data_IF_965268159918
#
_entry.id   IF_965268159918
#
_cell.length_a   1.000
_cell.length_b   1.000
_cell.length_c   1.000
_cell.angle_alpha   90.00
_cell.angle_beta   90.00
_cell.angle_gamma   90.00
#
_symmetry.space_group_name_H-M   'P 1'
#
loop_
_entity.id
_entity.type
_entity.pdbx_description
1 polymer ?
#
# COMPACT_ATOMS: atom_id res chain seq x y z
N UNK A 1 -14.57 -3.47 1.28
CA UNK A 1 -13.33 -3.50 2.33
C UNK A 1 -13.78 -3.98 3.72
N UNK A 2 -13.55 -5.01 4.32
CA UNK A 2 -14.41 -5.71 5.78
C UNK A 2 -13.26 -6.67 6.29
N UNK A 3 -11.68 -6.71 6.08
CA UNK A 3 -10.69 -6.91 6.76
C UNK A 3 -9.88 -7.03 6.24
N UNK A 4 -9.05 -5.77 7.38
CA UNK A 4 -7.92 -5.30 7.28
C UNK A 4 -6.74 -6.36 7.97
N UNK A 5 -5.76 -7.29 7.58
CA UNK A 5 -4.51 -7.24 8.16
C UNK A 5 -3.10 -6.71 8.33
N UNK A 6 -3.30 -6.80 9.88
CA UNK A 6 -1.72 -5.48 9.99
C UNK A 6 -0.18 -6.70 10.66
N UNK A 7 0.68 -6.73 9.93
CA UNK A 7 1.64 -7.24 10.00
C UNK A 7 2.93 -6.21 10.90
N UNK A 8 2.74 -6.69 12.50
CA UNK A 8 3.52 -5.99 13.62
C UNK A 8 4.65 -6.63 14.26
N UNK A 9 5.77 -5.91 14.55
CA UNK A 9 6.71 -6.35 15.12
C UNK A 9 7.59 -5.44 16.44
N UNK A 10 6.11 -4.81 16.95
CA UNK A 10 6.19 -3.54 17.20
C UNK A 10 7.22 -2.19 17.75
N UNK A 11 7.98 -2.44 16.31
CA UNK A 11 8.72 -0.83 16.07
C UNK A 11 7.47 0.22 16.17
N UNK A 12 8.09 1.44 15.88
CA UNK A 12 7.36 2.67 15.82
C UNK A 12 6.61 2.52 14.66
N UNK A 13 7.41 2.11 13.54
CA UNK A 13 6.61 1.95 12.02
C UNK A 13 5.14 0.63 11.95
N UNK A 14 5.68 -0.19 12.63
CA UNK A 14 4.25 -0.81 13.46
C UNK A 14 3.15 -0.03 13.87
N UNK A 15 3.79 0.47 14.88
CA UNK A 15 2.39 1.48 15.64
C UNK A 15 2.01 2.76 14.33
N UNK A 16 2.75 2.62 13.84
CA UNK A 16 2.34 4.09 12.82
C UNK A 16 1.32 3.37 11.28
N UNK A 17 1.61 1.66 11.43
CA UNK A 17 0.63 1.16 10.28
C UNK A 17 -0.18 0.68 11.23
N UNK A 18 -0.38 0.49 12.29
CA UNK A 18 -1.64 -0.02 13.38
C UNK A 18 -2.79 0.85 13.04
N UNK A 19 -2.05 2.16 13.42
CA UNK A 19 -2.98 3.39 13.43
C UNK A 19 -3.47 3.81 12.28
N UNK A 20 -2.73 3.68 11.06
CA UNK A 20 -3.34 3.95 10.00
C UNK A 20 -4.91 3.08 9.54
N UNK A 21 -4.38 1.96 9.86
CA UNK A 21 -5.40 0.53 9.65
C UNK A 21 -6.50 0.73 10.30
N UNK A 22 -6.56 1.41 11.79
CA UNK A 22 -7.10 1.41 12.69
C UNK A 22 -8.71 2.61 12.03
N UNK A 23 -7.43 3.60 11.30
CA UNK A 23 -8.39 5.24 11.18
C UNK A 23 -9.33 4.29 9.90
N UNK A 24 -8.46 3.90 8.41
CA UNK A 24 -9.56 3.17 7.54
C UNK A 24 -10.73 2.58 7.84
N UNK A 25 -10.22 1.28 9.28
CA UNK A 25 -11.29 0.48 9.91
C UNK A 25 -12.37 1.23 10.23
N UNK A 26 -12.33 2.29 10.58
CA UNK A 26 -13.32 2.88 11.05
C UNK A 26 -14.15 3.62 10.53
N UNK A 27 -13.73 3.79 8.84
CA UNK A 27 -14.52 4.89 8.08
C UNK A 27 -15.36 3.50 7.50
N UNK A 28 -14.54 2.27 7.48
CA UNK A 28 -15.27 1.09 6.46
C UNK A 28 -16.06 0.42 7.41
N UNK A 29 -15.71 0.77 8.99
CA UNK A 29 -16.65 -0.72 9.22
C UNK A 29 -16.45 -2.02 9.45
N UNK A 30 -14.72 -1.86 9.01
CA UNK A 30 -14.02 -2.73 8.76
C UNK A 30 -13.71 -3.47 10.49
N UNK A 31 -13.00 -4.67 10.49
CA UNK A 31 -12.71 -5.97 11.75
C UNK A 31 -10.72 -5.51 11.13
N UNK A 32 -10.06 -5.42 12.29
CA UNK A 32 -8.65 -5.54 12.43
C UNK A 32 -7.92 -6.07 12.48
N UNK A 33 -7.17 -7.30 12.01
CA UNK A 33 -6.01 -8.62 13.15
C UNK A 33 -4.98 -8.29 13.04
N UNK A 34 -4.67 -7.83 13.79
CA UNK A 34 -3.07 -7.61 14.30
C UNK A 34 -2.35 -8.90 14.34
N UNK A 35 -1.20 -9.33 13.66
CA UNK A 35 -0.05 -10.39 13.23
C UNK A 35 1.23 -9.94 13.84
N UNK A 36 1.73 -10.95 14.72
CA UNK A 36 3.11 -10.81 14.96
C UNK A 36 3.65 -11.96 14.49
N UNK A 37 4.97 -12.39 14.21
CA UNK A 37 5.43 -13.74 13.58
C UNK A 37 6.33 -13.79 15.36
N UNK A 38 6.46 -15.24 15.35
CA UNK A 38 7.26 -15.37 16.75
C UNK A 38 8.33 -16.64 15.83
N UNK A 39 9.59 -16.57 15.84
CA UNK A 39 10.52 -17.71 15.64
C UNK A 39 11.28 -17.86 17.06
N UNK A 40 10.97 -18.88 17.67
CA UNK A 40 12.08 -19.44 19.05
C UNK A 40 13.66 -19.59 17.97
N UNK A 41 14.60 -19.21 18.91
CA UNK A 41 16.06 -18.68 18.93
C UNK A 41 16.48 -20.50 19.10
N UNK A 42 15.76 -21.35 19.66
CA UNK A 42 16.12 -22.44 20.51
C UNK A 42 15.54 -23.62 19.70
N UNK A 43 16.43 -24.23 18.63
CA UNK A 43 16.22 -25.89 17.94
C UNK A 43 15.90 -26.66 18.56
N UNK A 44 15.72 -26.70 20.13
CA UNK A 44 15.41 -28.22 20.83
C UNK A 44 14.12 -27.85 21.43
N UNK A 45 13.05 -27.13 21.88
CA UNK A 45 11.97 -26.89 22.05
C UNK A 45 11.23 -27.89 23.33
N UNK A 46 11.46 -28.30 24.55
CA UNK A 46 10.55 -28.81 24.94
C UNK A 46 9.39 -28.87 24.99
N UNK A 47 8.25 -29.94 25.17
CA UNK A 47 7.05 -29.96 24.34
C UNK A 47 5.93 -29.19 25.93
N UNK A 48 5.12 -28.47 25.33
CA UNK A 48 4.51 -27.38 25.70
C UNK A 48 4.84 -26.27 26.14
N UNK A 49 6.06 -25.79 26.19
CA UNK A 49 6.96 -24.63 25.90
C UNK A 49 6.67 -23.97 25.05
N UNK A 50 6.39 -23.96 23.67
CA UNK A 50 5.78 -23.05 22.60
C UNK A 50 4.41 -22.59 22.67
N UNK A 51 3.76 -23.48 23.65
CA UNK A 51 2.49 -22.55 24.06
C UNK A 51 2.31 -21.63 24.85
N UNK A 52 3.69 -21.94 25.95
CA UNK A 52 3.58 -20.78 27.11
C UNK A 52 3.93 -19.34 26.55
N UNK A 53 5.28 -19.67 25.17
CA UNK A 53 5.66 -18.93 24.82
C UNK A 53 5.18 -17.60 23.68
N UNK A 54 3.83 -18.45 22.99
CA UNK A 54 2.84 -17.87 22.32
C UNK A 54 1.64 -17.41 23.01
N UNK A 55 1.49 -17.69 24.21
CA UNK A 55 0.46 -17.46 25.22
C UNK A 55 1.00 -15.84 25.95
N UNK A 56 2.20 -15.83 26.35
CA UNK A 56 3.18 -14.95 26.41
C UNK A 56 3.13 -13.63 25.53
N UNK A 57 3.75 -14.16 24.33
CA UNK A 57 3.34 -13.08 22.81
C UNK A 57 1.97 -12.51 22.68
N UNK A 58 1.10 -13.31 22.73
CA UNK A 58 -0.04 -12.99 22.72
C UNK A 58 -0.31 -11.53 23.63
N UNK A 59 -0.13 -12.10 25.32
CA UNK A 59 -0.31 -11.13 26.36
C UNK A 59 0.69 -9.53 26.42
N UNK A 60 1.37 -9.69 25.51
CA UNK A 60 2.07 -8.75 25.15
C UNK A 60 2.40 -7.80 24.35
N UNK A 61 1.17 -8.68 22.74
CA UNK A 61 1.21 -8.07 21.77
C UNK A 61 -0.28 -7.17 22.14
N UNK A 62 -1.32 -7.69 23.02
CA UNK A 62 -2.18 -6.86 23.45
C UNK A 62 -1.81 -6.11 24.62
N UNK A 63 -1.19 -6.00 25.66
CA UNK A 63 -0.68 -4.90 26.14
C UNK A 63 0.21 -3.81 25.12
N UNK A 64 0.99 -4.14 24.32
CA UNK A 64 1.23 -3.01 23.07
C UNK A 64 0.44 -2.04 22.61
N UNK A 65 -0.77 -2.81 22.19
CA UNK A 65 -2.13 -2.26 21.52
C UNK A 65 -2.67 -1.37 21.90
N UNK A 66 -2.95 -1.72 23.70
CA UNK A 66 -3.61 -0.48 24.68
C UNK A 66 -2.43 0.43 24.82
N UNK A 67 -1.18 0.46 24.89
CA UNK A 67 -0.52 1.29 25.38
C UNK A 67 -0.28 1.98 23.94
N UNK A 68 -0.98 1.93 22.70
CA UNK A 68 -0.98 2.99 21.74
C UNK A 68 -2.36 3.90 21.78
N UNK A 69 -3.34 3.37 22.52
CA UNK A 69 -4.86 4.46 22.42
C UNK A 69 -5.38 4.77 21.16
N UNK A 70 -5.44 3.36 20.73
CA UNK A 70 -5.91 3.59 19.35
C UNK A 70 -7.42 3.49 19.22
N UNK A 71 -8.00 4.33 18.06
CA UNK A 71 -10.03 4.61 18.25
C UNK A 71 -10.93 3.29 18.50
N UNK A 72 -11.74 3.58 19.06
CA UNK A 72 -12.87 2.10 18.87
C UNK A 72 -12.99 1.01 17.80
N UNK A 73 -12.04 0.56 17.30
CA UNK A 73 -11.89 -0.64 16.44
C UNK A 73 -11.61 -2.08 17.06
N UNK A 74 -12.67 -2.83 16.19
CA UNK A 74 -12.37 -3.96 17.01
C UNK A 74 -10.96 -4.75 16.49
N UNK A 75 -10.28 -4.78 17.54
CA UNK A 75 -8.81 -5.13 17.50
C UNK A 75 -8.69 -6.92 17.35
N UNK A 76 -8.62 -7.88 16.74
CA UNK A 76 -8.36 -9.06 16.99
C UNK A 76 -6.60 -9.26 16.87
N UNK A 77 -6.07 -10.14 17.52
CA UNK A 77 -4.31 -10.88 17.63
C UNK A 77 -4.49 -12.06 17.27
N UNK A 78 -3.32 -12.06 16.63
CA UNK A 78 -3.36 -13.52 16.28
C UNK A 78 -1.54 -13.81 16.52
N UNK A 79 -0.84 -14.58 16.88
CA UNK A 79 0.52 -14.99 16.81
C UNK A 79 1.19 -16.01 16.24
N UNK A 80 2.03 -16.02 15.04
CA UNK A 80 2.01 -16.89 13.97
C UNK A 80 3.23 -17.37 14.33
N UNK A 81 3.26 -18.80 14.51
CA UNK A 81 4.90 -19.24 14.49
C UNK A 81 5.66 -19.52 13.05
N UNK A 82 6.59 -19.25 13.24
CA UNK A 82 7.92 -19.90 12.04
C UNK A 82 8.00 -18.03 11.40
N UNK A 83 8.60 -18.51 10.49
CA UNK A 83 8.95 -16.97 9.26
C UNK A 83 7.66 -16.10 8.65
N UNK A 84 7.48 -15.29 9.75
CA UNK A 84 6.91 -14.21 9.68
C UNK A 84 5.82 -13.99 8.07
N UNK A 85 7.18 -14.36 7.11
CA UNK A 85 6.55 -13.72 5.89
C UNK A 85 5.75 -15.09 4.59
N UNK A 86 5.86 -16.33 5.07
CA UNK A 86 4.71 -16.73 4.59
C UNK A 86 3.51 -16.74 5.49
N UNK A 87 4.03 -16.70 6.84
CA UNK A 87 2.92 -16.67 7.94
C UNK A 87 1.83 -15.62 7.39
N UNK A 88 2.22 -14.17 7.22
CA UNK A 88 0.96 -13.23 6.93
C UNK A 88 0.37 -13.56 5.85
N UNK A 89 0.98 -14.29 4.93
CA UNK A 89 0.01 -14.76 4.02
C UNK A 89 -1.44 -15.98 4.40
N UNK A 90 -0.49 -16.68 5.19
CA UNK A 90 -1.48 -17.80 5.30
C UNK A 90 -2.64 -17.62 6.35
N UNK A 91 -1.84 -16.52 7.17
CA UNK A 91 -3.25 -15.72 8.11
C UNK A 91 -3.88 -14.74 6.99
N UNK A 92 -3.55 -13.95 6.14
CA UNK A 92 -4.33 -13.31 5.30
C UNK A 92 -5.21 -13.96 4.51
N UNK A 93 -5.13 -14.99 3.80
CA UNK A 93 -5.86 -15.70 3.89
C UNK A 93 -6.93 -16.69 4.44
N UNK A 94 -6.89 -17.47 5.68
CA UNK A 94 -7.62 -17.36 6.43
C UNK A 94 -8.36 -16.41 7.15
N UNK A 95 -8.11 -15.48 7.27
CA UNK A 95 -8.99 -14.13 7.50
C UNK A 95 -9.76 -13.06 6.73
N UNK A 96 -9.77 -14.07 5.39
CA UNK A 96 -9.99 -13.56 4.36
C UNK A 96 -9.76 -11.59 3.96
N UNK A 97 -8.47 -11.82 4.59
CA UNK A 97 -7.97 -10.17 4.27
C UNK A 97 -8.11 -9.61 2.94
N UNK A 98 -9.23 -8.07 2.94
CA UNK A 98 -8.81 -7.46 1.51
C UNK A 98 -7.93 -6.35 1.54
N UNK A 99 -7.00 -6.57 2.61
CA UNK A 99 -5.63 -5.59 2.73
C UNK A 99 -4.90 -6.30 3.77
N UNK A 100 -3.24 -5.69 2.97
CA UNK A 100 -3.00 -6.01 4.23
C UNK A 100 -1.68 -4.75 4.44
N UNK A 101 -1.80 -4.44 5.80
CA UNK A 101 -1.17 -3.58 6.34
C UNK A 101 0.06 -3.09 6.93
N UNK A 102 1.52 -2.90 7.02
CA UNK A 102 2.51 -3.19 7.32
C UNK A 102 3.34 -2.13 7.50
N UNK A 103 3.69 -1.86 8.37
CA UNK A 103 5.35 -0.81 8.36
C UNK A 103 6.33 -0.71 7.17
N UNK A 104 6.75 0.42 7.01
CA UNK A 104 7.53 -0.03 5.96
C UNK A 104 9.35 -0.03 6.26
N UNK A 105 9.69 0.23 7.54
CA UNK A 105 10.65 -0.43 8.41
C UNK A 105 10.51 -1.26 9.64
N UNK A 106 11.01 -2.10 9.90
CA UNK A 106 10.63 -2.80 10.98
C UNK A 106 12.09 -2.87 11.81
N UNK A 107 12.38 -3.25 13.05
CA UNK A 107 13.25 -3.57 14.17
C UNK A 107 14.49 -3.84 13.70
N UNK A 108 14.40 -5.03 12.66
CA UNK A 108 15.40 -5.25 12.27
C UNK A 108 16.58 -4.64 11.02
N UNK A 109 15.71 -2.98 10.83
CA UNK A 109 15.89 -2.05 9.92
C UNK A 109 17.44 -1.45 10.69
N UNK A 110 18.39 -1.53 9.91
CA UNK A 110 19.77 -0.40 10.57
C UNK A 110 19.10 1.24 10.26
N UNK A 111 19.95 2.23 10.85
CA UNK A 111 19.21 3.93 10.38
C UNK A 111 19.88 4.31 8.93
N UNK A 112 19.05 3.99 8.16
CA UNK A 112 19.01 3.93 6.77
C UNK A 112 17.69 4.83 6.14
N UNK A 113 17.64 6.69 5.57
CA UNK A 113 16.66 6.63 4.98
C UNK A 113 16.34 6.18 3.51
N UNK A 114 16.62 5.37 3.21
CA UNK A 114 15.93 4.43 1.69
C UNK A 114 15.62 3.03 2.14
N UNK A 115 15.62 2.80 2.87
CA UNK A 115 15.45 1.04 3.18
C UNK A 115 14.14 0.29 3.05
N UNK A 116 13.54 0.02 2.40
CA UNK A 116 12.59 -0.63 2.43
C UNK A 116 12.66 -2.12 3.45
N UNK A 117 12.05 -2.29 4.16
CA UNK A 117 11.87 -3.62 5.00
C UNK A 117 11.89 -4.41 4.49
N UNK A 118 12.58 -6.01 4.79
CA UNK A 118 12.47 -7.15 3.77
C UNK A 118 11.06 -7.94 3.81
N UNK A 119 10.22 -7.63 5.02
CA UNK A 119 8.61 -8.01 5.27
C UNK A 119 8.11 -6.96 3.66
N UNK A 120 8.18 -5.85 3.65
CA UNK A 120 7.38 -5.28 2.77
C UNK A 120 7.81 -5.40 1.45
N UNK A 121 9.16 -5.90 0.70
CA UNK A 121 9.81 -6.02 -0.22
C UNK A 121 9.44 -7.15 -0.84
N UNK A 122 9.17 -8.35 -0.05
CA UNK A 122 8.80 -9.45 0.02
C UNK A 122 7.59 -9.58 -0.42
N UNK A 123 6.53 -8.64 0.31
CA UNK A 123 5.60 -9.09 0.12
C UNK A 123 5.00 -8.41 -1.18
N UNK A 124 5.81 -7.21 -1.52
CA UNK A 124 5.35 -6.59 -3.09
C UNK A 124 5.93 -7.66 -4.07
N UNK A 125 6.41 -8.45 -3.94
CA UNK A 125 6.80 -9.99 -4.98
C UNK A 125 5.58 -10.87 -4.56
N UNK A 126 5.03 -11.10 -3.27
CA UNK A 126 4.88 -12.53 -3.43
C UNK A 126 2.54 -12.29 -3.49
N UNK A 127 2.25 -11.18 -2.79
CA UNK A 127 1.19 -11.22 -2.62
C UNK A 127 0.46 -11.22 -3.68
N UNK A 128 -1.10 -11.66 -3.78
CA UNK A 128 -2.37 -11.59 -4.77
C UNK A 128 -3.45 -10.59 -4.09
N UNK A 129 -3.11 -9.72 -3.59
CA UNK A 129 -4.10 -8.49 -2.58
C UNK A 129 -3.33 -7.42 -2.35
N UNK A 130 -4.12 -6.43 -2.29
CA UNK A 130 -3.52 -5.37 -2.05
C UNK A 130 -2.87 -5.14 -0.68
N UNK A 131 -1.59 -4.32 -0.94
CA UNK A 131 -0.27 -4.49 0.42
C UNK A 131 -0.56 -2.60 0.23
N UNK A 132 -0.86 -2.24 1.85
CA UNK A 132 -0.01 -1.34 2.74
C UNK A 132 1.23 -1.01 3.15
N UNK A 133 2.32 0.02 2.40
CA UNK A 133 3.43 -0.35 3.29
C UNK A 133 3.35 1.62 4.10
N UNK A 134 3.20 1.62 4.90
CA UNK A 134 3.01 2.73 5.95
C UNK A 134 4.20 3.62 6.17
N UNK A 135 5.02 4.54 5.65
CA UNK A 135 6.23 5.61 6.20
C UNK A 135 5.94 6.21 7.76
N UNK A 136 7.01 6.95 8.06
CA UNK A 136 7.15 7.29 9.44
C UNK A 136 6.40 8.82 9.54
N UNK A 137 5.86 9.14 8.14
CA UNK A 137 4.80 10.64 8.30
C UNK A 137 3.67 10.04 7.61
N UNK A 138 2.97 9.24 8.23
CA UNK A 138 1.95 8.78 7.35
C UNK A 138 0.53 9.61 8.00
N UNK A 139 0.14 10.42 7.33
CA UNK A 139 -0.90 11.19 7.99
C UNK A 139 -2.16 10.41 9.04
N UNK A 140 -2.72 10.95 9.86
CA UNK A 140 -3.19 10.48 10.41
C UNK A 140 -5.47 9.85 10.07
N UNK A 141 -4.64 10.81 8.58
CA UNK A 141 -6.40 10.95 7.83
C UNK A 141 -5.95 11.19 6.32
N UNK A 142 -6.62 9.77 5.20
CA UNK A 142 -6.33 9.62 4.10
C UNK A 142 -7.14 10.63 3.53
N UNK A 143 -7.00 11.48 3.22
CA UNK A 143 -8.47 12.66 2.01
C UNK A 143 -7.77 12.48 0.58
N UNK A 144 -6.50 13.01 0.43
CA UNK A 144 -5.72 12.74 -0.85
C UNK A 144 -4.81 12.24 -1.19
N UNK A 145 -5.65 11.32 -2.46
CA UNK A 145 -4.79 10.07 -2.77
C UNK A 145 -4.42 10.22 -4.10
N UNK A 146 -3.50 9.98 -4.77
CA UNK A 146 -2.48 10.09 -6.08
C UNK A 146 -2.79 8.69 -6.31
N UNK A 147 -3.19 8.39 -7.60
CA UNK A 147 -3.24 7.05 -8.29
C UNK A 147 -2.79 7.24 -9.67
N UNK A 148 -1.78 6.25 -9.77
CA UNK A 148 -1.02 6.05 -10.97
C UNK A 148 -2.14 4.97 -11.85
N UNK A 149 -2.16 5.96 -13.10
CA UNK A 149 -2.79 4.84 -14.00
C UNK A 149 -2.30 5.23 -15.69
N UNK A 150 -1.70 3.91 -16.50
CA UNK A 150 -1.37 3.66 -17.41
C UNK A 150 -2.33 2.65 -18.28
N UNK A 151 -3.31 3.01 -18.20
CA UNK A 151 -4.64 1.68 -19.15
C UNK A 151 -4.18 0.30 -18.78
N UNK A 152 -3.54 -0.35 -17.79
CA UNK A 152 -2.71 -1.34 -17.61
C UNK A 152 -3.60 -2.44 -16.64
N UNK A 153 -4.40 -3.55 -16.70
CA UNK A 153 -5.25 -4.03 -15.65
C UNK A 153 -4.91 -4.10 -14.17
N UNK A 154 -3.31 -3.63 -13.79
CA UNK A 154 -3.11 -3.23 -12.44
C UNK A 154 -3.55 -1.61 -12.26
N UNK A 155 -3.25 -1.13 -13.15
CA UNK A 155 -3.64 0.71 -13.11
C UNK A 155 -5.44 0.40 -13.22
N UNK A 156 -6.11 -0.31 -13.77
CA UNK A 156 -7.25 -0.81 -13.86
C UNK A 156 -7.74 -0.56 -12.49
N UNK A 157 -7.14 -2.23 -12.00
CA UNK A 157 -7.29 -2.49 -10.36
C UNK A 157 -7.43 -1.52 -9.17
N UNK A 158 -5.97 -0.83 -9.36
CA UNK A 158 -5.50 0.59 -8.60
C UNK A 158 -6.92 1.59 -8.50
N UNK A 159 -7.23 2.31 -9.35
CA UNK A 159 -8.67 2.84 -9.70
C UNK A 159 -9.79 2.09 -9.14
N UNK A 160 -10.07 1.04 -9.45
CA UNK A 160 -11.05 0.59 -8.41
C UNK A 160 -11.00 0.41 -6.86
N UNK A 161 -10.28 -0.43 -6.47
CA UNK A 161 -9.32 0.37 -5.39
C UNK A 161 -10.06 1.35 -4.68
N UNK A 162 -9.09 2.43 -5.36
CA UNK A 162 -9.23 3.68 -4.66
C UNK A 162 -10.69 4.61 -5.08
N UNK A 163 -11.87 3.82 -5.89
CA UNK A 163 -13.08 3.98 -5.66
C UNK A 163 -13.47 3.29 -4.34
N UNK A 164 -13.50 2.16 -4.54
CA UNK A 164 -14.23 1.28 -2.84
C UNK A 164 -13.49 2.29 -1.56
N UNK A 165 -11.64 3.29 -1.32
CA UNK A 165 -11.57 3.80 -0.56
C UNK A 165 -12.75 5.28 -0.27
N UNK A 166 -13.48 5.50 -1.14
CA UNK A 166 -13.79 6.85 -1.22
C UNK A 166 -15.74 6.77 -0.74
N UNK A 167 -15.50 6.12 0.29
CA UNK A 167 -17.12 5.67 0.53
C UNK A 167 -17.84 7.15 1.17
N UNK A 168 -17.38 8.03 1.60
CA UNK A 168 -17.80 8.88 2.43
C UNK A 168 -18.13 10.64 1.56
N UNK A 169 -17.06 10.14 0.05
CA UNK A 169 -17.29 11.29 -0.60
C UNK A 169 -16.44 12.58 -0.15
N UNK A 170 -15.38 12.35 1.30
CA UNK A 170 -14.54 13.22 0.95
C UNK A 170 -13.29 12.91 0.68
N UNK A 171 -13.21 12.12 -0.24
CA UNK A 171 -11.99 11.82 -1.07
C UNK A 171 -11.38 12.65 -1.97
N UNK A 172 -10.65 13.46 -2.28
CA UNK A 172 -9.96 14.17 -3.24
C UNK A 172 -8.86 13.05 -4.55
N UNK A 173 -8.86 12.37 -5.36
CA UNK A 173 -8.50 11.69 -6.10
C UNK A 173 -7.80 12.53 -7.28
N UNK A 174 -6.09 12.36 -7.13
CA UNK A 174 -5.01 13.02 -8.32
C UNK A 174 -5.45 11.33 -9.55
N UNK A 175 -5.03 11.02 -10.57
CA UNK A 175 -5.62 10.05 -11.33
C UNK A 175 -4.42 10.93 -11.98
N UNK A 176 -2.78 10.16 -12.02
CA UNK A 176 -1.74 10.70 -12.65
C UNK A 176 -1.47 9.72 -13.86
N UNK A 177 -1.26 9.83 -14.99
CA UNK A 177 -0.33 9.42 -15.69
C UNK A 177 0.78 9.94 -16.20
N UNK A 178 1.78 9.46 -16.68
CA UNK A 178 3.55 9.87 -16.81
C UNK A 178 3.22 9.39 -18.47
N UNK A 179 3.78 10.10 -19.49
CA UNK A 179 4.22 9.41 -20.86
C UNK A 179 5.88 9.46 -20.69
N UNK A 180 6.25 8.97 -21.32
CA UNK A 180 8.06 8.79 -21.19
C UNK A 180 8.71 9.61 -22.92
N UNK A 181 9.33 10.89 -23.03
CA UNK A 181 9.36 11.42 -24.20
C UNK A 181 10.16 10.07 -25.24
N UNK A 182 9.60 10.06 -26.13
CA UNK A 182 10.01 9.83 -27.25
C UNK A 182 11.06 10.36 -27.53
N UNK A 183 12.17 9.93 -28.05
CA UNK A 183 13.72 10.36 -28.18
C UNK A 183 13.68 11.20 -29.76
N UNK A 184 12.54 11.09 -30.64
CA UNK A 184 12.61 11.72 -31.95
C UNK A 184 11.64 12.62 -31.77
N UNK A 185 12.05 14.03 -31.56
CA UNK A 185 10.61 15.03 -31.39
C UNK A 185 10.13 15.33 -32.66
N UNK A 186 9.07 15.25 -33.27
CA UNK A 186 7.93 15.58 -34.42
C UNK A 186 7.71 17.21 -34.11
N UNK A 187 7.61 17.94 -35.35
CA UNK A 187 7.56 19.23 -35.76
C UNK A 187 5.69 19.35 -34.83
N UNK A 188 5.01 18.30 -35.11
CA UNK A 188 3.51 18.13 -34.60
C UNK A 188 3.56 17.79 -33.64
N UNK A 189 4.63 18.08 -32.17
CA UNK A 189 4.34 17.63 -31.00
C UNK A 189 4.41 19.20 -30.14
N UNK A 190 3.23 19.51 -30.20
CA UNK A 190 2.98 20.83 -29.84
C UNK A 190 2.70 20.42 -28.30
N UNK A 191 3.58 20.89 -27.08
CA UNK A 191 3.54 20.80 -25.68
C UNK A 191 1.91 20.57 -25.05
N UNK A 192 0.75 21.44 -25.87
CA UNK A 192 -0.62 21.44 -25.49
C UNK A 192 -1.15 20.69 -26.22
N UNK A 193 -0.82 19.72 -27.21
CA UNK A 193 -1.45 19.11 -27.70
C UNK A 193 -1.38 17.36 -27.37
N UNK A 194 -0.16 17.25 -26.32
CA UNK A 194 0.16 16.47 -26.36
C UNK A 194 -0.60 16.07 -24.79
N UNK A 195 -0.38 16.99 -24.12
CA UNK A 195 -0.69 17.10 -22.67
C UNK A 195 -2.68 17.02 -22.67
N UNK A 196 -3.42 17.44 -23.52
CA UNK A 196 -4.87 17.55 -23.74
C UNK A 196 -5.07 16.11 -24.10
N UNK A 197 -4.27 15.27 -24.85
CA UNK A 197 -4.60 13.97 -25.51
C UNK A 197 -4.08 12.80 -24.14
N UNK A 198 -3.37 12.96 -23.49
CA UNK A 198 -2.77 12.27 -22.39
C UNK A 198 -3.92 12.66 -21.19
N UNK A 199 -4.65 13.54 -20.82
CA UNK A 199 -5.69 14.13 -19.91
C UNK A 199 -6.85 13.72 -20.04
N UNK A 200 -7.01 13.36 -21.64
CA UNK A 200 -8.38 12.64 -22.23
C UNK A 200 -8.17 11.16 -22.04
N UNK A 201 -7.48 10.53 -22.29
CA UNK A 201 -6.86 8.83 -22.45
C UNK A 201 -7.00 9.06 -20.49
N UNK A 202 -6.60 9.37 -19.97
CA UNK A 202 -6.74 9.09 -18.57
C UNK A 202 -8.27 9.42 -18.32
N UNK A 203 -9.26 10.22 -18.59
CA UNK A 203 -10.50 10.29 -17.80
C UNK A 203 -11.40 9.37 -19.00
N UNK A 204 -11.16 9.20 -20.65
CA UNK A 204 -12.39 8.82 -21.22
C UNK A 204 -11.97 6.69 -20.92
N UNK A 205 -10.31 6.50 -20.33
CA UNK A 205 -10.24 4.73 -20.36
C UNK A 205 -9.23 4.46 -19.29
N UNK A 206 -8.73 5.53 -18.66
CA UNK A 206 -7.56 4.88 -17.70
C UNK A 206 -8.43 4.87 -16.47
N UNK A 207 -8.99 6.19 -16.16
CA UNK A 207 -9.81 6.90 -14.69
C UNK A 207 -11.09 6.58 -14.92
N UNK A 208 -12.27 5.96 -15.97
CA UNK A 208 -13.00 6.19 -16.17
C UNK A 208 -14.09 5.46 -14.85
N UNK A 209 -13.70 4.79 -14.02
CA UNK A 209 -14.50 4.10 -13.43
C UNK A 209 -14.50 5.24 -12.01
N UNK A 210 -13.28 6.32 -11.66
CA UNK A 210 -13.58 7.27 -11.08
C UNK A 210 -14.10 8.37 -11.84
N UNK A 211 -14.51 8.94 -12.84
CA UNK A 211 -14.84 9.68 -13.33
C UNK A 211 -16.39 9.33 -13.21
N UNK A 212 -16.96 8.46 -12.89
CA UNK A 212 -18.51 8.17 -12.50
C UNK A 212 -18.76 8.09 -11.18
N UNK A 213 -18.17 8.72 -10.49
CA UNK A 213 -18.63 8.49 -8.79
C UNK A 213 -18.45 9.63 -8.24
N UNK A 214 -18.99 10.38 -7.45
CA UNK A 214 -18.86 11.42 -6.39
C UNK A 214 -18.01 12.16 -5.72
N UNK A 215 -16.47 11.31 -6.04
CA UNK A 215 -15.29 12.09 -5.66
C UNK A 215 -14.67 12.97 -6.69
N UNK A 216 -14.14 14.27 -5.67
CA UNK A 216 -12.87 15.01 -5.89
C UNK A 216 -12.64 14.36 -6.98
N UNK A 217 -12.34 14.79 -8.31
CA UNK A 217 -11.35 13.93 -8.89
C UNK A 217 -10.47 15.20 -10.09
N UNK A 218 -8.84 14.90 -9.65
CA UNK A 218 -8.19 15.49 -10.70
C UNK A 218 -7.74 14.98 -11.59
N UNK A 219 -7.03 15.64 -13.08
CA UNK A 219 -6.68 14.43 -13.85
C UNK A 219 -5.30 15.34 -13.91
N UNK A 220 -4.22 14.33 -13.75
CA UNK A 220 -2.70 14.99 -14.21
C UNK A 220 -1.85 14.73 -15.34
N UNK A 221 -1.72 15.17 -16.42
CA UNK A 221 -1.02 13.98 -17.38
C UNK A 221 0.50 14.89 -17.10
N UNK A 222 1.67 13.76 -16.81
CA UNK A 222 3.31 14.25 -16.65
C UNK A 222 3.76 13.72 -17.65
N UNK A 223 4.97 14.35 -17.94
CA UNK A 223 5.87 14.08 -18.71
C UNK A 223 7.90 13.75 -18.06
N UNK A 224 8.04 12.28 -17.99
CA UNK A 224 9.13 12.35 -17.11
C UNK A 224 10.08 11.20 -17.83
N UNK A 225 11.14 11.10 -18.07
CA UNK A 225 12.33 9.67 -18.18
C UNK A 225 11.86 8.73 -16.82
N UNK A 226 11.67 9.30 -15.92
CA UNK A 226 11.66 8.61 -14.61
C UNK A 226 10.04 8.44 -14.18
N UNK A 227 9.71 7.34 -14.17
CA UNK A 227 7.92 7.52 -14.38
C UNK A 227 7.44 7.47 -12.38
N UNK A 228 8.37 6.73 -11.61
CA UNK A 228 8.18 7.07 -10.27
C UNK A 228 8.04 7.84 -9.49
N UNK A 229 9.80 8.73 -10.04
CA UNK A 229 10.26 10.25 -9.42
C UNK A 229 8.72 11.47 -9.85
N UNK A 230 8.33 11.40 -11.08
CA UNK A 230 6.99 12.02 -11.68
C UNK A 230 5.78 11.99 -10.62
N UNK A 231 6.03 10.68 -10.08
CA UNK A 231 4.51 10.12 -10.17
C UNK A 231 4.73 10.86 -8.05
N UNK A 232 5.71 10.88 -7.35
CA UNK A 232 6.05 11.18 -6.02
C UNK A 232 6.13 12.74 -6.48
N UNK A 233 6.74 13.52 -7.08
CA UNK A 233 6.48 14.79 -7.61
C UNK A 233 5.16 15.43 -7.53
N UNK A 234 4.69 14.70 -8.50
CA UNK A 234 3.14 14.77 -8.31
C UNK A 234 2.40 14.76 -6.94
N UNK A 235 2.19 13.67 -6.34
CA UNK A 235 1.87 13.26 -5.12
C UNK A 235 2.41 14.72 -3.97
N UNK A 236 3.45 15.22 -4.08
CA UNK A 236 3.73 16.03 -3.20
C UNK A 236 3.20 17.55 -3.89
N UNK A 237 3.26 18.26 -4.78
CA UNK A 237 2.48 19.23 -5.55
C UNK A 237 0.84 19.40 -5.17
N UNK A 238 0.16 18.04 -5.35
CA UNK A 238 -1.01 18.16 -4.88
C UNK A 238 -1.07 17.26 -3.44
N UNK A 239 -0.31 17.12 -2.71
CA UNK A 239 -0.29 17.22 -0.97
C UNK A 239 -1.09 15.68 -0.71
N UNK A 240 -0.79 14.70 -1.72
CA UNK A 240 -1.53 13.42 -1.85
C UNK A 240 -0.81 13.02 0.06
N UNK A 241 -2.02 12.37 0.47
CA UNK A 241 -1.65 11.61 1.43
C UNK A 241 -1.12 9.90 1.78
N UNK A 242 -1.53 9.50 0.38
CA UNK A 242 -1.41 8.23 0.09
C UNK A 242 -0.81 8.21 -1.55
N UNK A 243 -0.11 7.20 -2.28
CA UNK A 243 0.32 7.12 -3.24
C UNK A 243 -0.30 5.23 -3.48
N UNK A 244 -1.53 5.08 -5.00
CA UNK A 244 -2.11 4.14 -4.81
C UNK A 244 -0.91 3.43 -6.53
N UNK A 245 -0.53 2.42 -6.43
CA UNK A 245 -0.34 2.13 -7.65
C UNK A 245 -0.42 0.51 -8.11
N UNK A 246 -0.78 0.31 -9.34
CA UNK A 246 -0.90 -1.17 -9.68
C UNK A 246 0.63 -1.92 -9.85
N UNK A 247 0.51 -3.16 -9.07
CA UNK A 247 1.82 -3.61 -8.67
C UNK A 247 2.24 -4.22 -10.03
N UNK A 248 1.41 -4.20 -11.22
CA UNK A 248 2.07 -4.25 -13.00
C UNK A 248 1.81 -3.22 -13.60
N UNK A 249 2.35 -2.71 -14.75
CA UNK A 249 2.03 -1.60 -15.48
C UNK A 249 2.18 -2.25 -17.04
N UNK A 250 2.19 -1.46 -18.25
CA UNK A 250 2.33 -2.24 -19.55
C UNK A 250 4.02 -2.79 -19.74
N UNK A 251 4.65 -2.36 -19.13
CA UNK A 251 5.92 -3.09 -19.42
C UNK A 251 6.14 -4.34 -18.54
N UNK A 252 5.58 -4.98 -17.98
CA UNK A 252 5.60 -5.79 -16.71
C UNK A 252 6.17 -6.88 -17.75
N UNK A 253 7.44 -7.74 -17.25
CA UNK A 253 7.73 -9.03 -17.86
C UNK A 253 7.13 -10.01 -17.11
N UNK A 254 6.55 -10.99 -18.27
CA UNK A 254 6.19 -12.16 -17.57
C UNK A 254 6.84 -13.20 -16.83
N UNK A 255 6.41 -13.17 -15.45
CA UNK A 255 7.11 -13.84 -14.41
C UNK A 255 7.39 -12.81 -13.41
N UNK A 256 7.26 -11.69 -13.64
CA UNK A 256 7.44 -11.28 -12.41
C UNK A 256 6.15 -10.74 -11.46
N UNK A 257 6.07 -10.64 -10.54
CA UNK A 257 4.59 -10.02 -10.26
C UNK A 257 4.37 -8.90 -9.66
N UNK A 258 5.90 -8.07 -9.59
CA UNK A 258 5.86 -6.44 -9.31
C UNK A 258 6.50 -6.16 -10.61
N UNK A 259 5.98 -4.36 -11.06
CA UNK A 259 6.75 -4.18 -12.16
C UNK A 259 7.83 -2.98 -11.43
N UNK A 260 8.46 -2.28 -12.21
CA UNK A 260 9.93 -1.77 -11.82
C UNK A 260 9.06 -0.18 -11.48
N UNK A 261 8.41 0.11 -11.77
CA UNK A 261 7.48 1.62 -11.12
C UNK A 261 7.14 1.45 -9.96
N UNK A 262 6.32 0.54 -9.77
CA UNK A 262 5.77 0.00 -8.52
C UNK A 262 6.50 -0.25 -7.66
N UNK A 263 7.96 -1.12 -7.74
CA UNK A 263 8.32 -1.20 -6.37
C UNK A 263 9.72 0.32 -6.68
N UNK A 264 9.96 1.06 -7.21
CA UNK A 264 10.34 2.33 -7.24
C UNK A 264 9.57 3.28 -6.74
N UNK A 265 8.46 3.23 -6.69
CA UNK A 265 7.82 4.20 -6.05
C UNK A 265 7.69 3.43 -4.42
N UNK A 266 7.66 2.57 -4.27
CA UNK A 266 7.46 1.95 -3.24
C UNK A 266 8.79 2.37 -2.31
N UNK A 267 9.92 2.30 -2.99
CA UNK A 267 11.50 2.18 -2.41
C UNK A 267 11.80 4.10 -2.18
N UNK A 268 10.93 4.76 -3.09
CA UNK A 268 11.14 6.38 -2.87
C UNK A 268 10.28 7.20 -2.32
N UNK A 269 9.06 6.50 -1.66
CA UNK A 269 7.97 7.09 -1.23
C UNK A 269 8.41 7.74 0.31
N UNK A 270 8.07 8.53 0.43
CA UNK A 270 8.14 9.56 1.62
C UNK A 270 6.95 9.38 2.40
N UNK A 271 5.65 8.81 1.84
CA UNK A 271 4.32 8.83 2.17
C UNK A 271 3.56 7.38 2.16
N UNK A 272 2.66 7.00 2.80
CA UNK A 272 2.16 5.28 2.55
C UNK A 272 1.81 5.35 0.81
N UNK A 273 2.37 4.00 0.58
CA UNK A 273 2.08 3.10 -0.70
C UNK A 273 1.43 2.07 -0.50
N UNK A 274 0.19 1.89 -1.77
CA UNK A 274 -0.50 1.11 -1.45
C UNK A 274 -0.59 0.37 -2.96
N UNK A 275 0.02 -0.74 -3.35
CA UNK A 275 0.41 -1.87 -4.14
C UNK A 275 -0.96 -2.49 -4.56
N UNK A 276 -1.47 -2.68 -5.43
CA UNK A 276 -2.75 -2.86 -5.90
C UNK A 276 -2.25 -4.27 -7.34
N UNK A 277 -2.19 -5.63 -7.01
CA UNK A 277 -2.36 -6.40 -8.18
C UNK A 277 -3.59 -6.33 -8.93
N UNK A 278 -3.09 -6.90 -10.41
CA UNK A 278 -4.59 -7.09 -11.42
C UNK A 278 -5.28 -8.23 -10.41
N UNK A 279 -6.31 -7.81 -10.52
CA UNK A 279 -7.39 -8.75 -10.62
C UNK A 279 -7.08 -10.43 -11.43
#
# INVERSE_FOLDING_TARGET
MKHILVGVDRSEGAANALRWACQLASRHGAEVVVMTGYQPTDSEMPPGRLETLVAREHSELAAWIDSLGLADVPVRTVVEHGDPRPGIIAVADREHADLIVIGRVGRSAGPGLLHIGSLAEWLAHHVDRPVAVIGDGASATTRNVLVAVDGSDGSRAAAAWVRELGVDGDLRVVAASVEEPLVEWTPDDHPENWRRGLERRITEEYAADLVATDVELDVVALRGTNVADALLHAAQEHQSDLVVVGARGLGGITGLRIGGVALRTLHQADRPVVLVPPG
#
